data_IF_855055221535
#
_entry.id   IF_855055221535
#
_cell.length_a   1.000
_cell.length_b   1.000
_cell.length_c   1.000
_cell.angle_alpha   90.00
_cell.angle_beta   90.00
_cell.angle_gamma   90.00
#
_symmetry.space_group_name_H-M   'P 1'
#
loop_
_entity.id
_entity.type
_entity.pdbx_description
1 polymer ?
#
# COMPACT_ATOMS: atom_id res chain seq x y z
N UNK A 1 -28.56 -45.69 -42.21
CA UNK A 1 -28.39 -44.60 -40.92
C UNK A 1 -27.12 -45.11 -39.85
N UNK A 2 -26.14 -45.04 -40.17
CA UNK A 2 -25.44 -44.68 -38.91
C UNK A 2 -25.07 -44.41 -37.69
N UNK A 3 -25.41 -44.67 -36.61
CA UNK A 3 -25.69 -44.14 -35.60
C UNK A 3 -24.38 -43.45 -35.04
N UNK A 4 -23.24 -42.14 -35.19
CA UNK A 4 -22.13 -41.83 -34.33
C UNK A 4 -22.09 -41.27 -33.03
N UNK A 5 -22.42 -41.97 -31.93
CA UNK A 5 -21.75 -41.59 -30.69
C UNK A 5 -20.61 -41.20 -30.02
N UNK A 6 -21.19 -39.65 -29.65
CA UNK A 6 -20.07 -38.56 -29.57
C UNK A 6 -19.96 -38.96 -27.91
N UNK A 7 -18.63 -39.88 -27.51
CA UNK A 7 -17.80 -39.63 -26.24
C UNK A 7 -17.42 -38.76 -25.52
N UNK A 8 -17.85 -37.86 -24.83
CA UNK A 8 -17.86 -36.90 -24.05
C UNK A 8 -16.69 -36.90 -22.90
N UNK A 9 -15.50 -36.49 -23.15
CA UNK A 9 -14.40 -36.63 -22.73
C UNK A 9 -14.49 -35.16 -21.55
N UNK A 10 -15.28 -35.51 -20.51
CA UNK A 10 -14.64 -34.45 -19.16
C UNK A 10 -13.27 -34.13 -18.74
N UNK A 11 -12.52 -33.59 -19.01
CA UNK A 11 -11.55 -33.24 -19.18
C UNK A 11 -11.48 -32.67 -17.77
N UNK A 12 -11.44 -32.80 -16.70
CA UNK A 12 -11.39 -32.10 -15.33
C UNK A 12 -9.88 -31.69 -15.43
N UNK A 13 -9.54 -30.79 -15.68
CA UNK A 13 -8.72 -29.72 -15.56
C UNK A 13 -8.68 -29.46 -14.42
N UNK A 14 -7.66 -30.00 -13.36
CA UNK A 14 -6.89 -29.89 -12.08
C UNK A 14 -6.28 -28.22 -12.37
N UNK A 15 -7.02 -27.37 -11.95
CA UNK A 15 -6.27 -25.75 -11.61
C UNK A 15 -5.20 -26.05 -10.54
N UNK A 16 -4.51 -25.91 -10.86
CA UNK A 16 -3.09 -26.00 -9.52
C UNK A 16 -3.24 -24.84 -8.84
N UNK A 17 -3.89 -24.43 -7.99
CA UNK A 17 -3.24 -22.65 -7.34
C UNK A 17 -2.13 -22.97 -6.65
N UNK A 18 -0.53 -22.85 -7.87
CA UNK A 18 0.22 -22.56 -7.45
C UNK A 18 -0.32 -20.79 -7.23
N UNK A 19 0.08 -20.54 -5.67
CA UNK A 19 0.67 -19.10 -5.94
C UNK A 19 1.76 -18.32 -6.59
N UNK A 20 2.38 -17.77 -6.99
CA UNK A 20 3.51 -17.65 -7.82
C UNK A 20 4.07 -16.61 -6.86
N UNK A 21 5.06 -17.09 -6.23
CA UNK A 21 5.86 -16.33 -5.27
C UNK A 21 6.58 -15.28 -5.66
N UNK A 22 6.34 -13.91 -5.33
CA UNK A 22 6.77 -13.01 -5.95
C UNK A 22 8.67 -12.88 -6.10
N UNK A 23 8.98 -12.40 -7.45
CA UNK A 23 10.19 -12.28 -8.42
C UNK A 23 11.09 -11.84 -6.59
N UNK A 24 11.15 -11.32 -5.50
CA UNK A 24 11.67 -10.86 -4.61
C UNK A 24 12.35 -11.52 -4.11
N UNK A 25 11.37 -12.84 -3.66
CA UNK A 25 11.63 -14.10 -2.88
C UNK A 25 11.56 -15.50 -3.70
N UNK A 26 11.83 -15.56 -4.88
CA UNK A 26 12.31 -16.72 -5.85
C UNK A 26 13.92 -16.88 -5.88
N UNK A 27 14.56 -15.20 -5.86
CA UNK A 27 15.40 -14.77 -6.12
C UNK A 27 15.91 -14.95 -7.50
N UNK A 28 17.13 -14.22 -7.74
CA UNK A 28 17.54 -13.93 -9.25
C UNK A 28 19.21 -14.48 -8.98
N UNK A 29 19.60 -15.31 -10.00
CA UNK A 29 20.95 -15.50 -9.79
C UNK A 29 22.16 -14.13 -10.41
N UNK A 30 23.15 -13.46 -10.01
CA UNK A 30 23.39 -12.04 -10.93
C UNK A 30 25.05 -12.84 -10.69
N UNK A 31 25.41 -12.66 -11.83
CA UNK A 31 26.99 -13.07 -12.31
C UNK A 31 27.62 -11.32 -11.72
N UNK A 32 28.15 -11.52 -10.88
CA UNK A 32 28.99 -10.52 -9.84
C UNK A 32 30.69 -10.33 -10.16
N UNK A 33 31.48 -9.58 -11.01
CA UNK A 33 32.54 -9.14 -11.32
C UNK A 33 33.90 -9.22 -9.47
N UNK A 34 34.63 -9.86 -9.60
CA UNK A 34 35.15 -9.72 -8.58
C UNK A 34 36.89 -9.31 -8.75
N UNK A 35 37.98 -8.89 -7.73
CA UNK A 35 39.02 -8.75 -8.21
C UNK A 35 40.02 -10.03 -8.81
N UNK A 36 39.44 -11.72 -8.63
CA UNK A 36 39.51 -12.60 -8.83
C UNK A 36 39.19 -13.12 -10.17
N UNK A 37 37.76 -12.80 -10.60
CA UNK A 37 37.19 -13.12 -11.78
C UNK A 37 35.96 -13.08 -11.43
N UNK A 38 34.46 -14.00 -11.77
CA UNK A 38 33.25 -13.90 -11.55
C UNK A 38 32.74 -14.69 -10.75
N UNK A 39 32.18 -14.52 -9.85
CA UNK A 39 31.14 -15.24 -8.97
C UNK A 39 29.54 -15.22 -8.95
N UNK A 40 28.49 -15.93 -8.38
CA UNK A 40 27.46 -15.65 -8.79
C UNK A 40 26.61 -15.74 -7.54
N UNK A 41 25.63 -14.63 -7.11
CA UNK A 41 25.15 -13.90 -5.95
C UNK A 41 23.78 -14.04 -6.20
N UNK A 42 22.82 -14.75 -5.41
CA UNK A 42 21.36 -14.71 -5.73
C UNK A 42 21.04 -13.84 -4.83
N UNK A 43 20.71 -12.70 -5.77
CA UNK A 43 19.43 -11.57 -5.22
C UNK A 43 18.11 -12.18 -4.51
N UNK A 44 17.79 -11.77 -3.76
CA UNK A 44 16.70 -12.06 -3.01
C UNK A 44 16.36 -11.38 -1.66
N UNK A 45 14.92 -10.89 -1.46
CA UNK A 45 14.51 -10.17 -0.18
C UNK A 45 14.57 -11.69 1.49
N UNK A 46 15.66 -11.09 1.58
CA UNK A 46 16.20 -11.92 3.26
C UNK A 46 15.18 -11.68 4.23
N UNK A 47 14.04 -13.42 4.85
CA UNK A 47 13.34 -13.23 5.73
C UNK A 47 13.56 -13.66 6.23
N UNK A 48 14.61 -14.30 7.85
CA UNK A 48 14.43 -14.85 8.36
C UNK A 48 13.15 -15.76 9.50
N UNK A 49 13.40 -17.12 9.48
CA UNK A 49 12.24 -17.85 9.81
C UNK A 49 11.69 -16.82 11.03
N UNK A 50 11.95 -17.03 12.40
CA UNK A 50 11.84 -15.90 13.61
C UNK A 50 11.15 -14.56 13.06
N UNK A 51 11.64 -14.01 12.08
CA UNK A 51 10.93 -12.50 11.69
C UNK A 51 9.02 -12.92 10.73
N UNK A 52 9.21 -14.20 10.38
CA UNK A 52 7.64 -14.67 9.61
C UNK A 52 6.54 -14.54 10.49
N UNK A 53 6.51 -14.48 11.96
CA UNK A 53 5.89 -14.73 13.03
C UNK A 53 5.10 -13.24 13.88
N UNK A 54 6.17 -12.32 13.37
CA UNK A 54 6.06 -10.84 14.09
C UNK A 54 4.60 -10.32 13.26
N UNK A 55 3.96 -9.81 14.27
CA UNK A 55 2.76 -9.19 13.45
C UNK A 55 2.93 -8.04 13.77
N UNK A 56 2.40 -7.31 12.55
CA UNK A 56 2.67 -5.28 12.50
C UNK A 56 2.25 -4.72 13.35
N UNK A 57 3.01 -3.98 14.65
CA UNK A 57 2.78 -3.46 15.57
C UNK A 57 3.32 -2.18 15.50
N UNK A 58 2.78 -1.36 16.20
CA UNK A 58 3.69 0.76 15.88
C UNK A 58 5.16 0.19 16.61
N UNK A 59 4.79 -0.03 17.80
CA UNK A 59 6.64 -0.55 18.90
C UNK A 59 7.50 -1.23 17.91
N UNK A 60 6.93 -2.28 17.88
CA UNK A 60 7.76 -3.21 16.44
C UNK A 60 8.05 -2.58 15.12
N UNK A 61 6.74 -2.18 14.57
CA UNK A 61 7.56 -1.34 12.93
C UNK A 61 8.69 -0.36 13.29
N UNK A 62 8.59 0.99 14.24
CA UNK A 62 9.02 2.03 14.34
C UNK A 62 10.44 1.87 15.56
N UNK A 63 10.77 1.19 16.01
CA UNK A 63 11.87 0.84 16.98
C UNK A 63 13.20 0.36 16.45
N UNK A 64 14.28 1.07 17.24
CA UNK A 64 15.77 0.46 17.13
C UNK A 64 16.86 1.46 16.76
N UNK A 65 18.07 1.05 16.22
CA UNK A 65 18.89 1.50 15.31
C UNK A 65 19.78 0.98 14.64
N UNK A 66 20.57 1.51 13.30
CA UNK A 66 21.42 0.85 12.56
C UNK A 66 22.32 1.57 11.94
N UNK A 67 22.69 3.16 12.35
CA UNK A 67 23.47 4.16 12.05
C UNK A 67 24.90 4.19 13.26
N UNK A 68 26.08 4.05 12.18
CA UNK A 68 27.55 4.41 13.25
C UNK A 68 27.48 5.25 14.68
N UNK A 69 28.18 4.72 15.56
CA UNK A 69 27.90 4.99 16.53
C UNK A 69 28.72 6.85 17.11
N UNK A 70 29.18 7.20 15.98
CA UNK A 70 28.85 8.96 16.37
C UNK A 70 28.63 9.40 15.71
N UNK A 71 27.52 8.85 15.11
CA UNK A 71 25.93 9.69 14.42
C UNK A 71 25.03 10.11 15.36
N UNK A 72 24.57 11.39 15.55
CA UNK A 72 23.38 11.47 16.93
C UNK A 72 22.81 11.24 16.80
N UNK A 73 21.50 10.85 17.68
CA UNK A 73 20.12 10.11 17.50
C UNK A 73 19.45 11.05 16.86
N UNK A 74 19.10 12.24 17.05
CA UNK A 74 18.24 13.25 16.20
C UNK A 74 18.74 12.71 14.40
N UNK A 75 19.57 12.34 14.32
CA UNK A 75 19.81 12.14 12.78
C UNK A 75 19.76 10.51 12.36
N UNK A 76 19.21 9.76 13.14
CA UNK A 76 18.76 8.41 13.09
C UNK A 76 17.94 8.59 13.13
N UNK A 77 17.51 6.80 12.09
CA UNK A 77 16.04 6.23 12.08
C UNK A 77 16.04 4.97 12.09
N UNK A 78 15.02 4.32 12.86
CA UNK A 78 15.39 2.49 12.53
C UNK A 78 14.04 1.86 11.93
N UNK A 79 14.21 0.83 11.05
CA UNK A 79 12.45 0.36 10.68
C UNK A 79 12.75 -1.04 10.57
N UNK A 80 11.73 -1.90 10.78
CA UNK A 80 11.89 -3.40 10.72
C UNK A 80 11.01 -3.35 9.15
N UNK A 81 12.48 -4.24 8.59
CA UNK A 81 12.53 -4.52 7.19
C UNK A 81 11.71 -5.99 6.78
N UNK A 82 11.34 -6.56 7.71
CA UNK A 82 10.88 -8.12 7.31
C UNK A 82 9.42 -7.96 7.44
N UNK A 83 8.37 -6.70 7.38
CA UNK A 83 7.09 -6.71 7.35
C UNK A 83 6.30 -6.58 6.54
N UNK A 84 5.20 -7.29 5.53
CA UNK A 84 4.63 -7.76 4.67
C UNK A 84 4.82 -8.81 3.87
N UNK A 85 4.62 -9.78 3.24
CA UNK A 85 3.96 -10.80 1.85
C UNK A 85 4.39 -9.90 1.12
N UNK A 86 4.30 -8.90 0.54
CA UNK A 86 5.15 -8.75 -0.80
C UNK A 86 5.29 -7.25 -0.77
N UNK A 87 6.22 -7.32 -1.94
CA UNK A 87 6.85 -5.49 -2.00
C UNK A 87 5.45 -5.28 -3.59
N UNK A 88 5.20 -4.28 -3.00
CA UNK A 88 4.37 -3.62 -4.48
C UNK A 88 5.14 -2.83 -5.75
N UNK A 89 5.15 -3.05 -6.78
CA UNK A 89 5.50 -2.20 -7.92
C UNK A 89 5.18 -0.76 -7.98
N UNK A 90 6.42 -0.01 -8.19
CA UNK A 90 6.10 0.95 -8.88
C UNK A 90 4.47 2.10 -9.50
N UNK A 91 4.15 0.71 -10.41
CA UNK A 91 3.03 1.54 -10.26
C UNK A 91 1.91 0.18 -10.51
N UNK A 92 0.95 1.32 -9.76
CA UNK A 92 -0.45 -0.05 -9.43
C UNK A 92 -1.20 -0.24 -10.34
N UNK A 93 -1.65 0.98 -11.06
CA UNK A 93 -2.40 0.59 -12.58
C UNK A 93 -2.10 1.60 -13.51
N UNK A 94 -2.22 1.59 -14.69
CA UNK A 94 -2.33 2.54 -15.60
C UNK A 94 -2.72 4.01 -15.54
N UNK A 95 -3.75 3.99 -14.66
CA UNK A 95 -4.48 5.24 -14.56
C UNK A 95 -3.82 5.94 -13.59
N UNK A 96 -3.35 5.48 -12.37
CA UNK A 96 -3.17 5.86 -10.95
C UNK A 96 -1.43 6.39 -11.12
N UNK A 97 -1.21 7.49 -10.70
CA UNK A 97 0.00 8.39 -10.71
C UNK A 97 1.15 7.87 -9.53
N UNK A 98 2.23 7.60 -9.06
CA UNK A 98 2.67 7.40 -8.23
C UNK A 98 3.45 8.18 -7.56
N UNK A 99 3.73 8.87 -6.21
CA UNK A 99 4.07 10.04 -5.83
C UNK A 99 4.83 9.68 -4.87
N UNK A 100 6.29 10.33 -4.93
CA UNK A 100 7.54 10.96 -3.98
C UNK A 100 7.11 11.35 -2.87
N UNK A 101 8.31 11.99 -1.97
CA UNK A 101 8.03 13.08 -1.05
C UNK A 101 7.80 14.59 -1.62
N UNK A 102 8.30 14.77 -2.68
CA UNK A 102 8.14 16.00 -3.30
C UNK A 102 6.79 15.94 -3.90
N UNK A 103 6.39 15.13 -4.60
CA UNK A 103 5.06 15.22 -4.82
C UNK A 103 3.95 15.12 -4.12
N UNK A 104 4.53 14.45 -2.90
CA UNK A 104 3.11 14.87 -1.42
C UNK A 104 3.02 16.03 -1.12
N UNK A 105 4.55 16.91 -0.98
CA UNK A 105 4.92 18.07 -0.53
C UNK A 105 3.67 19.05 -1.49
N UNK A 106 4.30 19.03 -2.92
CA UNK A 106 2.93 20.02 -3.86
C UNK A 106 1.65 19.69 -3.46
N UNK A 107 1.55 18.24 -3.26
CA UNK A 107 -0.06 18.20 -3.40
C UNK A 107 -0.44 18.52 -1.75
N UNK A 108 0.26 18.67 -1.01
CA UNK A 108 -0.23 19.04 0.59
C UNK A 108 -0.13 20.77 0.29
N UNK A 109 0.74 21.29 -0.56
CA UNK A 109 0.80 22.86 -0.99
C UNK A 109 -0.84 23.15 -1.77
N UNK A 110 -1.11 22.15 -2.89
CA UNK A 110 -2.45 22.19 -3.79
C UNK A 110 -3.62 22.21 -2.28
N UNK A 111 -3.44 21.37 -1.40
CA UNK A 111 -4.54 21.40 -0.47
C UNK A 111 -4.59 22.25 -0.16
N UNK A 112 -3.91 23.27 0.16
CA UNK A 112 -4.69 24.52 1.02
C UNK A 112 -5.13 25.54 0.65
N UNK A 113 -5.33 25.31 -0.92
CA UNK A 113 -6.18 26.48 -2.06
C UNK A 113 -7.50 25.68 -2.26
N UNK A 114 -7.74 24.69 -2.31
CA UNK A 114 -8.32 23.35 -3.18
C UNK A 114 -8.63 22.12 -2.08
N UNK A 115 -10.31 22.72 -1.75
CA UNK A 115 -10.73 21.53 -0.68
C UNK A 115 -11.09 20.43 -1.40
N UNK A 116 -10.75 19.93 -2.84
CA UNK A 116 -11.38 18.79 -3.58
C UNK A 116 -10.02 17.88 -3.43
N UNK A 117 -8.81 18.42 -2.76
CA UNK A 117 -7.61 17.66 -2.87
C UNK A 117 -7.89 17.24 -1.01
N UNK A 118 -7.59 15.61 -0.85
CA UNK A 118 -7.50 14.66 -0.09
C UNK A 118 -6.21 13.83 -0.11
N UNK A 119 -5.60 14.15 1.69
CA UNK A 119 -4.53 13.32 1.63
C UNK A 119 -5.14 11.90 2.45
N UNK A 120 -4.95 10.71 2.22
CA UNK A 120 -5.78 9.94 2.97
C UNK A 120 -5.10 8.99 3.59
N UNK A 121 -4.83 8.58 4.82
CA UNK A 121 -4.27 7.40 5.76
C UNK A 121 -5.26 6.56 5.74
N UNK A 122 -4.49 5.25 4.84
CA UNK A 122 -5.35 4.24 5.00
C UNK A 122 -5.07 2.88 5.79
N UNK A 123 -4.43 3.32 7.14
CA UNK A 123 -3.89 2.41 8.09
C UNK A 123 -4.80 2.18 9.25
N UNK A 124 -4.77 1.21 10.07
CA UNK A 124 -5.52 1.52 11.55
C UNK A 124 -5.62 2.88 12.17
N UNK A 125 -6.19 2.95 12.81
CA UNK A 125 -6.54 4.07 13.96
C UNK A 125 -4.92 4.01 15.08
N UNK A 126 -4.53 2.41 15.46
CA UNK A 126 -3.80 2.81 16.09
C UNK A 126 -2.22 3.38 15.55
N UNK A 127 -2.42 2.86 14.34
CA UNK A 127 -1.15 3.72 13.52
C UNK A 127 -1.51 5.16 13.14
N UNK A 128 -2.54 5.76 12.86
CA UNK A 128 -2.51 7.09 12.77
C UNK A 128 -2.43 7.70 13.95
N UNK A 129 -3.05 7.17 14.73
CA UNK A 129 -3.09 8.11 15.86
C UNK A 129 -1.95 8.16 16.99
N UNK A 130 -1.13 6.66 16.52
CA UNK A 130 0.89 7.12 16.83
C UNK A 130 1.63 8.03 16.12
N UNK A 131 1.59 8.36 14.73
CA UNK A 131 1.87 9.54 14.08
C UNK A 131 1.49 9.48 12.72
N UNK A 132 1.21 10.40 11.86
CA UNK A 132 1.28 10.46 10.32
C UNK A 132 1.49 11.87 9.70
N UNK A 133 1.44 11.80 8.73
CA UNK A 133 1.51 12.97 7.43
C UNK A 133 0.65 14.01 7.83
N UNK A 134 0.86 15.24 8.50
CA UNK A 134 0.05 16.30 9.02
C UNK A 134 -0.79 16.49 7.55
N UNK A 135 -1.94 16.97 7.90
CA UNK A 135 -3.28 17.28 6.58
C UNK A 135 -3.76 16.10 5.88
N UNK A 136 -3.16 15.00 6.58
CA UNK A 136 -3.80 13.70 5.94
C UNK A 136 -5.20 12.90 7.12
N UNK A 137 -6.12 12.92 6.65
CA UNK A 137 -8.00 11.93 7.10
C UNK A 137 -7.36 10.38 7.18
N UNK A 138 -7.75 10.07 8.19
CA UNK A 138 -7.71 8.90 8.25
C UNK A 138 -9.14 7.96 7.98
N UNK A 139 -8.51 7.33 6.63
CA UNK A 139 -9.57 6.00 6.02
C UNK A 139 -9.20 4.60 6.07
N UNK A 140 -9.33 3.93 7.15
CA UNK A 140 -9.22 2.88 7.59
C UNK A 140 -9.34 1.79 6.34
N UNK A 141 -8.72 1.19 5.75
CA UNK A 141 -8.77 0.25 4.45
C UNK A 141 -9.92 -0.82 4.76
N UNK A 142 -10.50 -1.02 6.22
CA UNK A 142 -11.47 -2.26 6.55
C UNK A 142 -12.56 -1.53 6.16
N UNK A 143 -13.04 -0.36 6.28
CA UNK A 143 -14.34 0.56 6.38
C UNK A 143 -14.83 0.19 5.00
N UNK A 144 -14.31 -0.08 4.11
CA UNK A 144 -14.45 -0.22 2.66
C UNK A 144 -14.55 -2.03 2.51
N UNK A 145 -13.79 -2.07 3.20
CA UNK A 145 -13.51 -4.22 2.76
C UNK A 145 -14.62 -4.69 3.39
N UNK A 146 -15.03 -4.40 4.72
CA UNK A 146 -16.24 -5.11 5.53
C UNK A 146 -17.26 -3.58 5.89
N UNK A 147 -17.75 -3.62 4.98
CA UNK A 147 -18.95 -2.45 4.59
C UNK A 147 -20.25 -2.67 5.30
N UNK A 148 -20.76 -3.66 5.24
CA UNK A 148 -21.91 -4.47 5.94
C UNK A 148 -21.52 -3.97 7.63
N UNK A 149 -20.54 -4.29 8.35
CA UNK A 149 -20.01 -3.99 9.77
C UNK A 149 -19.74 -2.05 9.96
N UNK A 150 -19.21 -1.72 9.03
CA UNK A 150 -18.61 -0.23 8.72
C UNK A 150 -19.66 0.37 8.29
N UNK A 151 -21.33 0.48 8.23
CA UNK A 151 -22.01 1.38 7.60
C UNK A 151 -21.77 2.50 7.22
N UNK A 152 -21.84 3.47 8.52
CA UNK A 152 -21.99 4.58 8.78
C UNK A 152 -20.40 5.60 8.67
N UNK A 153 -19.62 4.57 8.75
CA UNK A 153 -18.08 5.03 8.21
C UNK A 153 -17.98 4.83 6.70
N UNK A 154 -18.15 4.29 6.67
CA UNK A 154 -18.42 3.89 4.69
C UNK A 154 -19.04 5.20 4.04
N UNK A 155 -20.27 5.09 4.22
CA UNK A 155 -21.44 6.16 3.87
C UNK A 155 -20.59 7.38 4.07
N UNK A 156 -20.12 7.43 5.12
CA UNK A 156 -19.73 9.17 5.22
C UNK A 156 -18.64 9.15 4.66
N UNK A 157 -17.48 8.27 4.06
CA UNK A 157 -16.18 8.32 3.74
C UNK A 157 -16.58 8.67 2.29
N UNK A 158 -17.48 7.58 1.37
CA UNK A 158 -18.05 8.04 0.33
C UNK A 158 -18.75 9.46 -0.26
N UNK A 159 -19.96 9.96 0.79
CA UNK A 159 -19.73 11.32 0.73
C UNK A 159 -18.65 12.63 0.49
N UNK A 160 -18.17 11.73 1.97
CA UNK A 160 -17.34 12.76 1.88
C UNK A 160 -16.08 12.79 0.68
N UNK A 161 -15.41 12.12 0.00
CA UNK A 161 -14.87 11.82 -1.26
C UNK A 161 -15.76 12.38 -2.55
N UNK A 162 -16.97 12.93 -2.72
CA UNK A 162 -17.76 13.15 -3.47
C UNK A 162 -18.73 12.21 -3.88
N UNK A 163 -19.16 10.99 -3.44
CA UNK A 163 -19.79 9.83 -3.74
C UNK A 163 -21.20 10.36 -3.32
N UNK A 164 -22.20 10.75 -4.28
CA UNK A 164 -23.78 10.65 -4.43
C UNK A 164 -23.99 9.44 -4.34
N UNK A 165 -25.34 8.99 -3.22
CA UNK A 165 -25.98 7.12 -3.40
C UNK A 165 -27.01 7.35 -4.58
N UNK A 166 -26.91 6.39 -5.31
CA UNK A 166 -28.26 6.15 -6.34
C UNK A 166 -29.39 5.24 -5.47
N UNK A 167 -30.88 5.57 -6.46
CA UNK A 167 -31.54 4.99 -5.62
C UNK A 167 -31.58 3.41 -5.58
N UNK A 168 -31.05 2.98 -6.65
CA UNK A 168 -30.69 1.18 -6.88
C UNK A 168 -29.70 0.71 -6.38
N UNK A 169 -28.90 1.42 -5.40
CA UNK A 169 -27.76 1.42 -4.70
C UNK A 169 -26.63 1.71 -4.60
N UNK A 170 -25.57 1.41 -4.38
CA UNK A 170 -23.76 1.94 -4.75
C UNK A 170 -23.74 3.76 -5.02
N UNK A 171 -22.69 4.12 -5.47
CA UNK A 171 -22.56 5.63 -5.65
C UNK A 171 -22.58 5.60 -7.18
N UNK A 172 -22.46 7.43 -7.41
CA UNK A 172 -21.88 7.81 -8.71
C UNK A 172 -21.34 9.07 -8.05
N UNK A 173 -20.17 9.23 -9.15
CA UNK A 173 -19.28 10.14 -8.89
C UNK A 173 -19.18 11.53 -9.88
N UNK A 174 -20.25 12.79 -9.70
CA UNK A 174 -20.17 13.47 -10.47
C UNK A 174 -18.47 14.83 -10.50
N UNK A 175 -18.80 14.80 -9.12
CA UNK A 175 -17.58 15.82 -8.49
C UNK A 175 -16.45 15.54 -7.86
N UNK A 176 -15.88 13.90 -7.83
CA UNK A 176 -14.86 13.32 -7.22
C UNK A 176 -13.63 14.50 -6.62
N UNK A 177 -13.80 14.13 -5.51
CA UNK A 177 -12.22 14.75 -4.97
C UNK A 177 -10.90 13.95 -5.81
N UNK A 178 -9.99 14.59 -5.39
CA UNK A 178 -8.58 14.22 -5.84
C UNK A 178 -7.74 13.13 -4.86
N UNK A 179 -7.67 12.12 -4.74
CA UNK A 179 -7.31 11.74 -3.81
C UNK A 179 -5.72 10.96 -3.44
N UNK A 180 -4.73 11.31 -2.55
CA UNK A 180 -3.76 10.97 -2.59
C UNK A 180 -3.82 10.16 -1.25
N UNK A 181 -3.37 8.49 -1.75
CA UNK A 181 -3.80 7.95 -0.61
C UNK A 181 -2.03 7.47 0.02
N UNK A 182 -1.63 6.93 1.41
CA UNK A 182 -1.09 6.17 1.71
C UNK A 182 -0.99 5.03 2.28
N UNK A 183 0.35 4.58 2.78
CA UNK A 183 -0.13 3.31 4.34
C UNK A 183 1.58 3.56 4.54
N UNK A 184 2.11 2.19 5.37
CA UNK A 184 3.13 2.50 6.22
C UNK A 184 4.63 1.92 5.41
N UNK A 185 4.56 1.41 3.85
CA UNK A 185 5.73 1.85 3.12
C UNK A 185 5.56 0.20 2.03
N UNK A 186 6.21 0.44 1.07
CA UNK A 186 6.30 -0.20 0.01
C UNK A 186 5.49 -1.70 0.15
N UNK A 187 5.81 -2.50 1.31
CA UNK A 187 5.22 -4.00 1.59
C UNK A 187 3.60 -3.88 2.05
N UNK A 188 3.44 -2.82 2.02
CA UNK A 188 1.85 -2.24 2.93
C UNK A 188 0.98 -3.00 1.63
N UNK A 189 0.38 -3.56 2.20
CA UNK A 189 -1.13 -3.80 1.11
C UNK A 189 -2.15 -2.82 1.52
N UNK A 190 -2.37 -2.20 2.65
CA UNK A 190 -3.51 -1.39 3.01
C UNK A 190 -3.81 -0.11 2.04
N UNK A 191 -3.19 0.73 1.63
CA UNK A 191 -3.52 2.13 0.47
C UNK A 191 -3.36 0.86 -1.00
N UNK A 192 -3.27 -0.16 -0.93
CA UNK A 192 -3.90 -1.00 -2.55
C UNK A 192 -5.05 -1.81 -1.92
N UNK A 193 -5.43 -2.18 -0.85
CA UNK A 193 -6.62 -2.60 -0.83
C UNK A 193 -7.79 -1.45 -0.39
N UNK A 194 -7.74 -0.38 -0.34
CA UNK A 194 -8.41 1.12 -0.53
C UNK A 194 -8.92 1.46 -1.89
N UNK A 195 -7.72 1.57 -2.43
CA UNK A 195 -7.85 1.50 -3.93
C UNK A 195 -9.01 1.06 -4.63
N UNK A 196 -8.76 -0.51 -4.15
CA UNK A 196 -8.98 -1.75 -5.19
C UNK A 196 -10.70 -1.84 -4.60
N UNK A 197 -10.99 -1.07 -3.34
CA UNK A 197 -12.74 -0.94 -2.68
C UNK A 197 -13.01 0.09 -3.29
N UNK A 198 -12.25 1.01 -3.69
CA UNK A 198 -13.02 2.34 -4.34
C UNK A 198 -13.58 1.94 -5.87
N UNK A 199 -12.20 1.45 -6.62
CA UNK A 199 -12.44 0.64 -7.98
C UNK A 199 -13.62 0.13 -7.96
N UNK A 200 -13.71 -1.25 -7.33
CA UNK A 200 -15.09 -1.61 -6.79
C UNK A 200 -16.42 -1.30 -6.55
N UNK A 201 -16.31 0.13 -5.89
CA UNK A 201 -17.86 1.13 -5.66
C UNK A 201 -17.43 2.33 -6.95
N UNK A 202 -16.97 2.45 -8.03
CA UNK A 202 -16.92 3.28 -9.53
C UNK A 202 -16.41 4.40 -9.16
N UNK A 203 -15.46 4.90 -8.47
CA UNK A 203 -14.30 5.59 -8.28
C UNK A 203 -13.16 5.92 -9.22
N UNK A 204 -13.61 7.14 -10.15
CA UNK A 204 -12.38 7.36 -10.82
C UNK A 204 -11.31 7.19 -10.77
N UNK A 205 -10.44 5.89 -11.43
CA UNK A 205 -8.92 5.69 -11.05
C UNK A 205 -8.11 7.00 -11.26
N UNK A 206 -8.08 7.77 -12.72
CA UNK A 206 -7.22 8.93 -12.42
C UNK A 206 -7.50 10.50 -11.37
N UNK A 207 -8.28 9.82 -10.58
CA UNK A 207 -8.78 10.67 -9.39
C UNK A 207 -7.53 10.41 -8.38
N UNK A 208 -7.31 9.11 -8.46
CA UNK A 208 -6.28 8.43 -7.06
C UNK A 208 -4.76 8.82 -7.41
N UNK A 209 -3.94 9.15 -6.91
CA UNK A 209 -2.98 9.40 -6.63
C UNK A 209 -2.13 8.25 -5.49
N UNK A 210 -1.20 7.87 -5.59
CA UNK A 210 -0.83 6.73 -4.62
C UNK A 210 0.90 7.17 -4.08
N UNK A 211 0.78 7.70 -2.84
CA UNK A 211 2.45 7.93 -1.81
C UNK A 211 2.67 6.10 -1.77
N UNK A 212 2.97 5.19 -2.22
CA UNK A 212 3.92 3.77 -2.12
C UNK A 212 4.77 3.80 -0.94
N UNK A 213 6.04 4.81 -0.97
CA UNK A 213 6.68 5.20 -0.04
C UNK A 213 6.03 5.18 1.03
N UNK A 214 5.07 5.59 1.50
CA UNK A 214 4.18 5.88 3.02
C UNK A 214 5.10 6.24 3.82
N UNK A 215 4.60 6.10 5.35
CA UNK A 215 5.18 6.34 6.50
C UNK A 215 6.77 6.12 6.15
N UNK A 216 7.21 5.17 5.63
CA UNK A 216 8.76 4.60 5.80
C UNK A 216 9.60 5.71 5.01
N UNK A 217 9.02 6.21 3.45
CA UNK A 217 9.81 6.94 2.55
C UNK A 217 9.72 8.17 3.58
N UNK A 218 8.58 9.15 3.92
CA UNK A 218 8.24 9.90 4.88
C UNK A 218 9.19 10.31 5.89
N UNK A 219 9.47 9.52 6.73
CA UNK A 219 10.43 9.63 8.10
C UNK A 219 11.65 9.05 7.49
N UNK A 220 12.14 8.48 6.63
CA UNK A 220 13.27 8.38 5.81
C UNK A 220 13.64 9.76 5.69
N UNK A 221 13.29 10.32 5.20
CA UNK A 221 13.18 11.97 4.46
C UNK A 221 13.13 13.17 5.67
N UNK A 222 12.97 12.22 7.16
CA UNK A 222 12.94 12.85 8.29
C UNK A 222 12.15 14.11 8.19
N UNK A 223 10.90 14.04 7.98
CA UNK A 223 9.72 15.06 7.78
C UNK A 223 8.82 15.42 8.48
N UNK A 224 8.10 16.49 8.81
CA UNK A 224 7.60 16.36 9.96
C UNK A 224 6.24 15.15 10.35
N UNK A 225 6.34 15.31 11.30
CA UNK A 225 4.87 14.08 11.35
C UNK A 225 3.94 15.05 12.62
N UNK A 226 2.20 14.46 12.74
CA UNK A 226 1.79 14.82 13.53
C UNK A 226 1.87 14.91 15.43
N UNK A 227 3.24 14.07 15.38
CA UNK A 227 2.86 13.71 16.80
C UNK A 227 4.15 13.59 16.85
N UNK A 228 5.16 14.28 18.35
CA UNK A 228 7.00 13.61 18.33
C UNK A 228 6.95 12.49 18.25
N UNK A 229 8.22 12.53 18.23
CA UNK A 229 9.23 11.26 18.25
C UNK A 229 9.05 10.52 19.94
N UNK A 230 8.30 9.62 20.20
CA UNK A 230 7.95 9.21 21.66
C UNK A 230 9.89 8.58 21.64
#
# INVERSE_FOLDING_TARGET
>A
MKTITFLFCLLLSAVSLYSEEGIEYRGIDVKVRDGNGYRHITVKRERAQECQKLAPGTMLVWGGSYAGSMVPDACKKTFVCTLGKNIHPIKMAKEIETYGVLEVLKFMEEMQKDDNKVLVDARREPWYNHRTIPGAVNMPYYYFHNRAYYKDEFAYAMRYLGGIKKKEGGYRFEHPKTILVFCNGPWCSLSSKFVKALEEEGYPMKHIKWFRGGMQAWLIANMTTTRPVQ
#
